data_IF_982429817637
#
_entry.id   IF_982429817637
#
_cell.length_a   1.000
_cell.length_b   1.000
_cell.length_c   1.000
_cell.angle_alpha   90.00
_cell.angle_beta   90.00
_cell.angle_gamma   90.00
#
_symmetry.space_group_name_H-M   'P 1'
#
loop_
_entity.id
_entity.type
_entity.pdbx_description
1 polymer ?
#
# COMPACT_ATOMS: atom_id res chain seq x y z
N UNK A 1 25.03 -3.21 36.32
CA UNK A 1 24.30 -2.44 35.72
C UNK A 1 24.47 -2.75 33.70
N UNK A 2 24.93 -3.91 33.29
CA UNK A 2 25.74 -3.83 32.28
C UNK A 2 24.25 -3.02 30.68
N UNK A 3 25.21 -2.16 29.96
CA UNK A 3 24.42 -1.82 28.40
C UNK A 3 24.30 -3.19 27.52
N UNK A 4 23.21 -2.81 26.72
CA UNK A 4 22.61 -3.96 25.67
C UNK A 4 23.40 -2.96 24.88
N UNK A 5 24.22 -3.78 23.77
CA UNK A 5 24.06 -3.29 22.61
C UNK A 5 23.52 -4.15 21.43
N UNK A 6 22.46 -3.65 20.60
CA UNK A 6 21.33 -4.38 19.96
C UNK A 6 21.52 -3.65 18.29
N UNK A 7 21.99 -4.83 17.36
CA UNK A 7 21.47 -4.41 16.04
C UNK A 7 19.50 -4.07 16.11
N UNK A 8 19.54 -3.23 15.56
CA UNK A 8 17.87 -2.59 15.67
C UNK A 8 16.86 -3.74 14.97
N UNK A 9 17.35 -4.72 14.40
CA UNK A 9 16.65 -5.93 13.70
C UNK A 9 17.79 -6.70 13.54
N UNK A 10 17.77 -7.90 14.87
CA UNK A 10 18.02 -9.05 14.52
C UNK A 10 18.99 -9.20 16.26
N UNK A 11 20.49 -9.19 16.03
CA UNK A 11 21.27 -9.77 17.17
C UNK A 11 21.36 -8.65 18.47
N UNK A 12 21.53 -9.06 19.49
CA UNK A 12 21.44 -8.68 20.66
C UNK A 12 22.82 -9.23 21.53
N UNK A 13 23.72 -8.04 21.73
CA UNK A 13 25.06 -8.07 22.44
C UNK A 13 24.48 -7.79 23.86
N UNK A 14 25.58 -8.13 24.79
CA UNK A 14 25.21 -8.09 26.22
C UNK A 14 26.70 -7.34 26.59
N UNK A 15 26.63 -6.41 27.27
CA UNK A 15 28.10 -5.92 27.82
C UNK A 15 27.24 -5.87 29.74
N UNK A 16 28.74 -6.85 30.21
CA UNK A 16 28.55 -6.72 31.66
C UNK A 16 29.77 -5.34 32.12
N UNK A 17 29.67 -4.68 32.64
CA UNK A 17 30.27 -3.46 33.08
C UNK A 17 31.48 -2.94 33.31
N UNK A 18 31.69 -1.78 32.44
CA UNK A 18 32.84 -0.91 32.66
C UNK A 18 34.23 -1.07 31.99
N UNK A 19 34.28 -2.15 31.27
CA UNK A 19 35.49 -2.48 30.69
C UNK A 19 35.44 -2.48 29.08
N UNK A 20 36.50 -1.79 28.41
CA UNK A 20 36.38 -1.37 27.15
C UNK A 20 36.80 -2.88 26.10
N UNK A 21 35.44 -3.29 25.94
CA UNK A 21 35.08 -4.42 24.94
C UNK A 21 35.31 -4.19 23.40
N UNK A 22 36.15 -5.13 22.82
CA UNK A 22 36.33 -5.28 21.78
C UNK A 22 34.85 -6.16 21.18
N UNK A 23 34.47 -5.29 19.96
CA UNK A 23 33.15 -5.99 19.20
C UNK A 23 33.29 -5.97 17.76
N UNK A 24 33.65 -7.09 17.50
CA UNK A 24 33.34 -7.75 16.20
C UNK A 24 31.78 -7.11 15.54
N UNK A 25 31.72 -5.89 15.33
CA UNK A 25 30.27 -5.71 14.89
C UNK A 25 30.44 -5.61 12.92
N UNK A 26 29.57 -6.68 12.38
CA UNK A 26 29.61 -6.21 11.14
C UNK A 26 29.05 -4.83 10.33
N UNK A 27 29.13 -4.36 9.77
CA UNK A 27 28.35 -3.10 8.51
C UNK A 27 26.70 -3.00 9.18
N UNK A 28 26.17 -1.99 9.96
CA UNK A 28 25.23 -1.58 10.16
C UNK A 28 24.43 -0.28 11.04
N UNK A 29 23.38 -0.62 11.13
CA UNK A 29 22.95 0.52 12.31
C UNK A 29 22.78 0.19 13.65
N UNK A 30 22.97 0.29 14.85
CA UNK A 30 23.09 -0.10 16.15
C UNK A 30 22.41 1.02 16.99
N UNK A 31 21.73 0.49 18.13
CA UNK A 31 21.36 0.97 19.10
C UNK A 31 22.04 0.61 20.64
N UNK A 32 22.94 1.40 21.25
CA UNK A 32 22.89 1.26 23.09
C UNK A 32 21.89 1.35 23.44
N UNK A 33 20.97 0.69 24.56
CA UNK A 33 20.29 -0.18 25.62
C UNK A 33 20.81 0.04 26.68
N UNK A 34 20.43 0.83 27.23
CA UNK A 34 20.67 0.16 29.17
C UNK A 34 19.45 -0.21 29.31
N UNK A 35 18.16 -0.60 30.70
CA UNK A 35 17.17 -0.81 31.24
C UNK A 35 16.01 -0.11 30.20
N UNK A 36 16.17 -0.96 29.09
CA UNK A 36 15.40 -0.90 27.88
C UNK A 36 15.09 0.81 27.30
N UNK A 37 16.29 1.44 27.89
CA UNK A 37 16.38 2.94 27.44
C UNK A 37 17.29 3.24 26.25
N UNK A 38 16.98 3.38 25.01
CA UNK A 38 18.19 4.02 24.26
C UNK A 38 19.01 4.72 24.93
N UNK A 39 20.31 4.96 24.60
CA UNK A 39 21.55 5.50 25.33
C UNK A 39 21.66 6.20 24.15
N UNK A 40 22.15 5.93 22.82
CA UNK A 40 22.90 6.47 21.69
C UNK A 40 22.56 5.48 20.72
N UNK A 41 22.28 5.94 19.72
CA UNK A 41 22.57 5.04 18.17
C UNK A 41 24.30 5.37 17.48
N UNK A 42 24.66 4.49 17.08
CA UNK A 42 25.58 4.72 16.18
C UNK A 42 25.58 3.80 14.71
N UNK A 43 26.38 4.03 13.73
CA UNK A 43 26.85 3.22 12.23
C UNK A 43 27.95 2.61 12.42
N UNK A 44 27.95 1.53 11.81
CA UNK A 44 29.41 0.96 11.97
C UNK A 44 29.44 0.54 10.27
N UNK A 45 30.45 1.12 9.33
CA UNK A 45 30.75 0.92 8.00
C UNK A 45 32.18 0.03 7.76
N UNK A 46 33.34 0.35 8.59
CA UNK A 46 34.03 -0.45 8.64
C UNK A 46 34.27 -0.38 10.35
N UNK A 47 35.24 -1.75 10.47
CA UNK A 47 36.23 -2.19 11.37
C UNK A 47 36.83 -1.16 12.03
N UNK A 48 37.08 -0.96 12.87
CA UNK A 48 38.50 -0.35 14.24
C UNK A 48 37.41 0.87 14.58
N UNK A 49 35.84 1.25 15.31
CA UNK A 49 35.54 2.62 15.70
C UNK A 49 35.68 2.72 16.95
N UNK A 50 35.63 3.60 17.55
CA UNK A 50 35.89 3.88 19.33
C UNK A 50 34.33 4.91 19.77
N UNK A 51 33.94 4.31 20.94
CA UNK A 51 33.05 5.01 21.06
C UNK A 51 33.21 5.10 22.82
N UNK A 52 32.99 6.49 23.45
CA UNK A 52 33.03 6.69 24.74
C UNK A 52 31.31 7.35 24.84
N UNK A 53 30.82 6.93 26.30
CA UNK A 53 29.59 7.73 26.69
C UNK A 53 29.74 8.06 28.22
N UNK A 54 29.17 9.09 28.39
CA UNK A 54 29.19 9.81 29.30
C UNK A 54 27.77 9.64 30.33
N UNK A 55 27.86 9.08 31.23
CA UNK A 55 26.71 8.68 32.27
C UNK A 55 26.12 9.86 32.91
N UNK A 56 26.97 10.93 33.47
CA UNK A 56 26.54 11.98 33.47
C UNK A 56 26.17 13.06 33.01
N UNK A 57 26.70 13.38 31.66
CA UNK A 57 26.58 14.43 30.83
C UNK A 57 25.25 13.89 29.57
N UNK A 58 24.94 12.57 30.04
CA UNK A 58 24.17 11.43 28.84
C UNK A 58 24.38 11.76 27.38
N UNK A 59 25.95 12.06 26.97
CA UNK A 59 26.29 12.01 25.75
C UNK A 59 27.29 10.95 24.98
N UNK A 60 27.38 10.86 24.11
CA UNK A 60 28.49 9.76 23.43
C UNK A 60 28.97 10.64 22.67
N UNK A 61 30.33 10.10 22.55
CA UNK A 61 31.58 11.10 21.23
C UNK A 61 32.12 9.62 20.84
N UNK A 62 32.14 10.15 19.41
CA UNK A 62 32.44 9.38 18.45
C UNK A 62 34.10 9.48 17.86
N UNK A 63 35.16 8.43 18.02
CA UNK A 63 36.17 9.03 17.42
C UNK A 63 36.13 8.80 15.78
N UNK A 64 35.26 8.78 15.26
CA UNK A 64 34.96 8.40 14.05
C UNK A 64 33.99 9.57 13.53
N UNK A 65 34.55 10.22 12.44
CA UNK A 65 33.76 11.31 11.85
C UNK A 65 32.41 11.25 11.51
N UNK A 66 32.12 10.14 10.67
CA UNK A 66 30.79 9.88 10.28
C UNK A 66 29.89 9.75 11.38
N UNK A 67 29.96 8.90 12.54
CA UNK A 67 28.86 9.08 13.48
C UNK A 67 29.31 10.65 14.22
N UNK A 68 30.44 11.13 14.11
CA UNK A 68 30.23 12.20 15.22
C UNK A 68 29.32 13.32 14.36
N UNK A 69 29.79 13.53 13.10
CA UNK A 69 29.12 14.47 12.42
C UNK A 69 27.27 13.83 12.08
N UNK A 70 26.98 13.07 12.06
CA UNK A 70 25.70 12.49 11.42
C UNK A 70 24.58 12.85 13.02
N UNK A 71 25.22 12.05 14.12
CA UNK A 71 24.50 12.55 15.31
C UNK A 71 24.78 13.76 15.94
N UNK A 72 25.27 14.34 16.40
CA UNK A 72 25.46 15.81 16.67
C UNK A 72 24.93 16.45 15.60
N UNK A 73 24.76 16.95 14.43
CA UNK A 73 24.55 17.42 13.49
C UNK A 73 23.25 17.27 12.63
N UNK A 74 22.38 15.91 13.26
CA UNK A 74 21.39 15.44 13.02
C UNK A 74 20.11 16.63 12.98
N UNK A 75 19.93 16.86 13.95
CA UNK A 75 18.67 18.28 14.45
C UNK A 75 19.08 19.14 13.65
N UNK A 76 20.26 19.65 13.10
CA UNK A 76 20.62 20.87 13.00
C UNK A 76 20.02 20.83 11.35
N UNK A 77 20.43 19.92 10.73
CA UNK A 77 20.29 19.34 9.44
C UNK A 77 18.87 19.27 9.15
N UNK A 78 17.86 18.20 10.26
CA UNK A 78 16.57 18.68 10.33
C UNK A 78 15.82 20.05 10.11
N UNK A 79 16.38 20.60 11.03
CA UNK A 79 15.74 21.91 11.36
C UNK A 79 16.37 23.36 10.14
N UNK A 80 17.05 22.82 9.37
CA UNK A 80 17.88 23.57 8.93
C UNK A 80 18.58 23.03 7.41
N UNK A 81 17.79 22.16 6.12
CA UNK A 81 18.06 21.34 5.64
C UNK A 81 19.57 21.74 4.73
N UNK A 82 19.66 22.95 3.99
CA UNK A 82 20.86 23.52 4.09
C UNK A 82 22.45 23.44 4.71
N UNK A 83 22.01 23.42 5.97
CA UNK A 83 23.22 23.07 7.09
C UNK A 83 24.14 21.30 6.20
N UNK A 84 23.47 20.43 5.89
CA UNK A 84 24.15 19.12 5.35
C UNK A 84 25.19 19.97 4.17
N UNK A 85 25.53 20.85 3.83
CA UNK A 85 26.73 21.60 2.82
C UNK A 85 27.77 21.52 4.19
N UNK A 86 27.84 21.77 5.01
CA UNK A 86 28.82 22.11 6.14
C UNK A 86 29.47 20.52 6.30
N UNK A 87 29.00 19.66 6.35
CA UNK A 87 29.37 18.21 6.34
C UNK A 87 30.37 17.87 5.81
N UNK A 88 31.17 16.40 5.97
CA UNK A 88 31.87 15.82 5.44
C UNK A 88 31.38 15.23 4.13
N UNK A 89 32.28 14.82 3.33
CA UNK A 89 31.03 14.29 1.68
C UNK A 89 30.36 12.82 2.07
N UNK A 90 30.96 12.19 2.42
CA UNK A 90 30.48 10.57 3.38
C UNK A 90 29.14 11.07 4.45
N UNK A 91 29.55 11.57 4.97
CA UNK A 91 28.50 12.38 6.14
C UNK A 91 27.30 12.95 5.00
N UNK A 92 27.42 13.54 4.29
CA UNK A 92 26.53 14.16 2.90
C UNK A 92 25.43 13.08 2.60
N UNK A 93 26.34 12.07 1.46
CA UNK A 93 25.52 11.11 0.81
C UNK A 93 24.80 10.28 2.29
N UNK A 94 25.45 9.87 3.51
CA UNK A 94 24.56 9.38 4.08
C UNK A 94 23.53 10.03 4.75
N UNK A 95 23.58 11.00 4.96
CA UNK A 95 22.53 12.32 5.44
C UNK A 95 21.26 12.15 4.92
N UNK A 96 21.69 12.16 2.80
CA UNK A 96 21.10 12.38 2.13
C UNK A 96 19.99 11.14 1.55
N UNK A 97 20.49 9.56 1.89
CA UNK A 97 20.19 8.07 1.99
C UNK A 97 19.07 8.64 2.77
N UNK A 98 19.40 8.70 4.32
CA UNK A 98 18.84 8.57 5.36
C UNK A 98 17.16 9.57 5.47
N UNK A 99 17.28 10.78 5.01
CA UNK A 99 16.61 11.77 4.95
C UNK A 99 16.60 12.86 3.42
N UNK A 100 16.11 11.74 2.61
CA UNK A 100 15.42 12.42 1.25
C UNK A 100 15.23 13.23 1.31
N UNK A 101 13.98 14.38 1.98
CA UNK A 101 13.64 14.81 2.36
C UNK A 101 14.66 16.28 2.70
N UNK A 102 15.72 15.91 3.25
CA UNK A 102 16.48 16.98 3.76
C UNK A 102 17.29 17.67 2.21
N UNK A 103 17.47 17.23 1.63
CA UNK A 103 18.06 17.48 0.36
C UNK A 103 17.24 18.13 -0.93
N UNK A 104 16.18 17.41 -1.02
CA UNK A 104 15.03 17.96 -2.25
C UNK A 104 13.74 18.35 -1.62
N UNK A 105 12.75 18.96 -2.09
CA UNK A 105 11.88 19.54 -1.75
C UNK A 105 11.16 18.54 -2.45
N UNK A 106 9.76 18.07 -1.70
CA UNK A 106 8.63 17.47 -2.19
C UNK A 106 8.09 18.09 -3.52
N UNK A 107 8.35 19.28 -3.60
CA UNK A 107 8.02 19.89 -5.10
C UNK A 107 9.42 19.25 -6.07
N UNK A 108 10.49 18.90 -5.90
CA UNK A 108 11.48 19.29 -6.82
C UNK A 108 10.82 17.84 -7.05
N UNK A 109 11.04 16.49 -6.19
CA UNK A 109 10.59 15.18 -6.62
C UNK A 109 9.62 15.41 -7.50
N UNK A 110 8.77 15.63 -6.95
CA UNK A 110 7.00 16.00 -8.27
C UNK A 110 7.54 16.43 -9.35
N UNK A 111 8.19 17.12 -9.53
CA UNK A 111 8.63 18.25 -10.88
C UNK A 111 9.64 16.96 -11.61
N UNK A 112 10.40 16.60 -10.60
CA UNK A 112 12.32 15.64 -11.09
C UNK A 112 11.54 13.91 -10.95
N UNK A 113 11.06 13.36 -11.99
CA UNK A 113 10.91 12.08 -11.75
C UNK A 113 12.27 11.13 -11.70
N UNK A 114 12.97 11.88 -12.29
CA UNK A 114 14.20 10.68 -12.68
C UNK A 114 15.36 11.26 -11.22
N UNK A 115 14.89 12.43 -10.74
CA UNK A 115 15.57 12.57 -9.13
C UNK A 115 15.77 11.73 -8.31
N UNK A 116 13.79 11.12 -8.10
CA UNK A 116 13.19 10.54 -6.77
C UNK A 116 14.33 9.20 -7.42
N UNK A 117 14.30 8.60 -8.46
CA UNK A 117 15.23 7.26 -9.00
C UNK A 117 16.17 6.80 -8.33
N UNK A 118 17.42 8.17 -8.61
CA UNK A 118 18.24 8.50 -8.71
C UNK A 118 19.12 8.74 -6.61
N UNK A 119 17.74 9.11 -6.41
CA UNK A 119 17.95 9.36 -4.85
C UNK A 119 18.12 8.06 -4.44
N UNK A 120 17.08 7.49 -4.38
CA UNK A 120 16.87 6.04 -4.04
C UNK A 120 18.06 5.21 -4.48
N UNK A 121 18.49 4.86 -5.66
CA UNK A 121 19.64 4.12 -6.17
C UNK A 121 20.59 4.80 -5.90
N UNK A 122 21.33 5.61 -5.39
CA UNK A 122 22.62 5.76 -4.78
C UNK A 122 23.01 5.51 -3.21
N UNK A 123 21.49 5.31 -2.47
CA UNK A 123 21.69 4.47 -1.36
C UNK A 123 22.04 3.60 -1.12
N UNK A 124 21.42 3.05 -2.37
CA UNK A 124 22.06 1.29 -2.57
C UNK A 124 23.71 1.03 -1.84
N UNK A 125 24.35 2.40 -2.68
CA UNK A 125 25.93 1.97 -2.28
C UNK A 125 25.80 1.68 -0.87
N UNK A 126 25.57 1.78 -0.21
CA UNK A 126 25.15 1.43 1.00
C UNK A 126 23.83 0.66 1.66
N UNK A 127 23.64 -0.32 1.05
CA UNK A 127 22.87 -1.09 1.01
C UNK A 127 22.52 -1.65 2.46
N UNK A 128 23.67 -2.34 2.97
CA UNK A 128 23.54 -3.17 4.29
C UNK A 128 23.26 -2.26 5.78
N UNK A 129 23.99 -0.97 5.21
CA UNK A 129 23.82 -0.10 6.17
C UNK A 129 22.34 0.19 6.18
N UNK A 130 21.77 0.54 5.13
CA UNK A 130 20.40 1.73 4.66
C UNK A 130 19.20 0.41 5.39
N UNK A 131 19.51 -0.89 4.56
CA UNK A 131 18.73 -1.76 5.48
C UNK A 131 18.18 -1.97 6.66
N UNK A 132 19.50 -2.03 7.33
CA UNK A 132 19.42 -2.10 9.09
C UNK A 132 19.27 -0.86 9.34
N UNK A 133 18.71 0.31 9.14
CA UNK A 133 18.54 1.35 9.48
C UNK A 133 17.10 1.47 10.16
N UNK A 134 16.66 2.82 10.79
CA UNK A 134 15.49 2.97 11.35
C UNK A 134 14.72 3.53 10.06
N UNK A 135 15.59 4.41 8.96
CA UNK A 135 15.46 5.56 8.12
C UNK A 135 15.14 4.89 6.55
N UNK A 136 15.08 3.70 6.41
CA UNK A 136 14.18 2.85 5.41
C UNK A 136 13.02 3.34 4.89
N UNK A 137 12.39 2.71 6.28
CA UNK A 137 10.76 3.19 6.23
C UNK A 137 10.75 4.60 6.22
N UNK A 138 10.88 5.49 6.59
CA UNK A 138 11.03 7.22 6.67
C UNK A 138 10.88 7.42 4.81
N UNK A 139 12.25 6.55 4.23
CA UNK A 139 12.66 7.21 3.33
C UNK A 139 11.42 6.40 2.16
N UNK A 140 11.18 5.07 2.05
CA UNK A 140 10.04 4.61 1.63
C UNK A 140 8.51 5.31 1.57
N UNK A 141 8.64 6.15 2.64
CA UNK A 141 7.20 6.57 3.11
C UNK A 141 7.39 7.96 2.02
N UNK A 142 8.17 8.97 2.18
CA UNK A 142 8.33 9.94 1.91
C UNK A 142 8.38 9.82 0.66
N UNK A 143 8.95 8.78 -0.05
CA UNK A 143 9.33 8.78 -1.69
C UNK A 143 7.88 8.24 -1.78
N UNK A 144 7.43 6.97 -1.75
CA UNK A 144 6.18 6.31 -2.19
C UNK A 144 5.11 6.87 -1.77
N UNK A 145 5.17 7.66 -0.37
CA UNK A 145 3.72 8.09 -0.15
C UNK A 145 3.85 9.97 -0.51
N UNK A 146 4.54 10.16 -0.91
CA UNK A 146 4.67 11.97 -0.99
C UNK A 146 5.00 12.56 -2.05
N UNK A 147 5.99 11.49 -2.89
CA UNK A 147 6.58 12.13 -3.97
C UNK A 147 6.68 11.39 -5.33
N UNK A 148 6.50 9.96 -5.02
CA UNK A 148 5.76 9.44 -6.57
C UNK A 148 4.58 9.73 -6.83
N UNK A 149 4.15 10.02 -7.96
CA UNK A 149 2.82 10.50 -8.65
C UNK A 149 2.11 9.11 -8.29
N UNK A 150 0.96 9.05 -7.83
CA UNK A 150 -0.10 7.78 -7.57
C UNK A 150 -0.93 7.34 -8.89
N UNK A 151 -0.61 7.71 -9.67
CA UNK A 151 -1.12 7.42 -11.52
C UNK A 151 -0.27 6.28 -11.33
N UNK A 152 -1.07 4.94 -11.84
CA UNK A 152 -0.36 3.44 -12.24
C UNK A 152 0.90 3.15 -12.78
N UNK A 153 1.19 3.97 -14.18
CA UNK A 153 2.55 4.05 -14.59
C UNK A 153 3.62 4.78 -13.71
N UNK A 154 3.38 5.58 -13.39
CA UNK A 154 4.68 6.33 -12.25
C UNK A 154 4.79 5.51 -11.15
N UNK A 155 4.06 5.31 -10.26
CA UNK A 155 3.84 4.27 -9.28
C UNK A 155 4.58 3.22 -9.46
N UNK A 156 4.19 2.46 -10.66
CA UNK A 156 4.71 1.00 -11.02
C UNK A 156 5.76 1.11 -11.37
N UNK A 157 6.19 2.01 -12.60
CA UNK A 157 7.65 2.13 -12.82
C UNK A 157 8.37 2.60 -11.86
N UNK A 158 8.35 3.59 -10.93
CA UNK A 158 9.36 4.06 -9.81
C UNK A 158 9.82 2.81 -8.94
N UNK A 159 8.71 2.15 -8.59
CA UNK A 159 8.58 0.46 -7.77
C UNK A 159 9.65 -0.24 -8.72
N UNK A 160 9.38 -0.59 -9.79
CA UNK A 160 9.84 -1.37 -10.38
C UNK A 160 11.46 -1.59 -10.61
N UNK A 161 11.51 0.29 -10.91
CA UNK A 161 13.33 0.72 -11.00
C UNK A 161 13.98 0.09 -9.66
N UNK A 162 13.37 0.56 -8.53
CA UNK A 162 14.07 0.60 -7.23
C UNK A 162 14.30 -0.96 -7.20
N UNK A 163 13.47 -1.85 -6.88
CA UNK A 163 13.45 -3.23 -6.87
C UNK A 163 14.41 -3.64 -7.75
N UNK A 164 14.59 -3.50 -8.56
CA UNK A 164 15.46 -3.97 -9.53
C UNK A 164 17.17 -3.61 -9.60
N UNK A 165 17.46 -2.86 -8.48
CA UNK A 165 18.93 -2.00 -8.03
C UNK A 165 19.14 -2.66 -6.83
N UNK A 166 18.44 -3.48 -6.25
CA UNK A 166 18.45 -3.95 -4.81
C UNK A 166 19.10 -5.21 -5.26
N UNK A 167 20.45 -5.66 -4.64
CA UNK A 167 21.02 -6.85 -4.40
C UNK A 167 20.83 -8.14 -3.32
N UNK A 168 21.02 -7.58 -1.93
CA UNK A 168 20.56 -7.75 -0.90
C UNK A 168 18.94 -8.49 -1.14
N UNK A 169 18.97 -9.52 -0.75
CA UNK A 169 17.81 -10.59 -1.65
C UNK A 169 16.53 -10.67 -0.01
N UNK A 170 17.20 -10.23 1.36
CA UNK A 170 16.45 -9.54 2.44
C UNK A 170 15.83 -8.06 2.26
N UNK A 171 17.12 -7.35 1.77
CA UNK A 171 16.17 -5.85 1.55
C UNK A 171 15.11 -6.15 0.18
N UNK A 172 15.80 -6.62 -0.60
CA UNK A 172 14.52 -6.93 -1.84
C UNK A 172 13.63 -7.58 -1.25
N UNK A 173 13.00 -8.47 -0.49
CA UNK A 173 11.78 -8.89 0.26
C UNK A 173 11.42 -8.34 0.61
N UNK A 174 12.21 -7.39 2.14
CA UNK A 174 11.70 -6.41 2.82
C UNK A 174 11.11 -5.07 2.34
N UNK A 175 11.40 -4.31 1.15
CA UNK A 175 10.97 -3.96 0.40
C UNK A 175 9.85 -3.90 -0.75
N UNK A 176 9.56 -5.12 -1.20
CA UNK A 176 8.78 -5.50 -1.89
C UNK A 176 7.32 -5.88 -0.74
N UNK A 177 7.45 -6.62 0.30
CA UNK A 177 6.32 -6.52 1.05
C UNK A 177 6.13 -4.97 1.55
N UNK A 178 6.75 -3.90 2.06
CA UNK A 178 6.47 -2.98 1.94
C UNK A 178 5.92 -2.42 1.23
N UNK A 179 6.28 -2.29 -0.05
CA UNK A 179 5.23 -2.11 -1.09
C UNK A 179 3.90 -2.56 -1.69
N UNK A 180 3.86 -3.75 -1.52
CA UNK A 180 2.66 -4.56 -1.34
C UNK A 180 1.75 -4.07 -0.36
N UNK A 181 2.14 -4.28 0.69
CA UNK A 181 1.50 -3.76 1.79
C UNK A 181 0.82 -2.22 1.51
N UNK A 182 1.33 -1.53 1.55
CA UNK A 182 1.10 0.70 1.20
C UNK A 182 0.37 0.21 -0.08
N UNK A 183 0.75 -0.38 -1.17
CA UNK A 183 -0.29 -0.63 -2.28
C UNK A 183 -1.87 -1.38 -2.42
N UNK A 184 -1.61 -2.17 -1.32
CA UNK A 184 -3.04 -3.05 -0.98
C UNK A 184 -3.70 -2.33 -0.33
N UNK A 185 -3.32 -1.68 0.79
CA UNK A 185 -4.32 -0.76 1.58
C UNK A 185 -4.26 0.52 1.57
N UNK A 186 -3.75 1.57 0.14
CA UNK A 186 -3.77 2.93 -0.17
C UNK A 186 -5.68 3.00 -0.68
N UNK A 187 -5.39 4.43 0.13
CA UNK A 187 -7.26 4.61 -0.17
C UNK A 187 -7.15 5.39 -1.81
N UNK A 188 -5.72 5.49 -2.35
CA UNK A 188 -5.70 5.79 -3.63
C UNK A 188 -6.46 5.15 -4.99
N UNK A 189 -7.65 5.51 -5.71
CA UNK A 189 -8.32 4.62 -6.97
C UNK A 189 -7.43 4.14 -7.68
N UNK A 190 -7.49 3.21 -7.84
CA UNK A 190 -6.07 2.49 -9.01
C UNK A 190 -5.05 2.11 -8.39
N UNK A 191 -4.75 2.16 -7.07
CA UNK A 191 -3.41 1.95 -6.78
C UNK A 191 -3.06 0.06 -6.44
N UNK A 192 -4.55 -0.04 -6.59
CA UNK A 192 -4.06 -1.94 -7.07
C UNK A 192 -4.09 -2.73 -7.57
N UNK A 193 -3.84 -1.78 -8.65
CA UNK A 193 -3.17 -1.95 -9.89
C UNK A 193 -1.46 -2.09 -10.20
N UNK A 194 -1.09 -1.60 -9.19
CA UNK A 194 0.40 -1.34 -8.63
C UNK A 194 0.77 -2.82 -7.69
N UNK A 195 -0.19 -2.91 -6.47
CA UNK A 195 -0.04 -4.09 -5.87
C UNK A 195 -0.43 -5.51 -6.79
N UNK A 196 -1.20 -5.76 -7.73
CA UNK A 196 -1.66 -6.79 -8.80
C UNK A 196 0.04 -6.91 -9.45
N UNK A 197 0.54 -5.92 -10.05
CA UNK A 197 1.77 -6.29 -10.70
C UNK A 197 3.05 -6.30 -10.18
N UNK A 198 3.11 -5.97 -8.58
CA UNK A 198 4.13 -6.28 -7.79
C UNK A 198 3.90 -7.99 -7.54
N UNK A 199 2.53 -8.24 -7.37
CA UNK A 199 2.91 -9.50 -6.42
C UNK A 199 3.14 -10.69 -7.69
N UNK A 200 2.79 -10.06 -8.89
CA UNK A 200 2.50 -11.15 -10.34
C UNK A 200 4.51 -11.08 -10.85
N UNK A 201 4.70 -9.77 -10.69
CA UNK A 201 6.43 -10.04 -11.50
C UNK A 201 7.74 -9.90 -10.39
N UNK A 202 6.63 -9.61 -8.79
CA UNK A 202 8.58 -9.66 -8.27
C UNK A 202 8.13 -11.03 -7.16
N UNK A 203 7.12 -10.42 -6.63
CA UNK A 203 6.31 -11.78 -5.43
C UNK A 203 6.48 -13.12 -6.11
N UNK A 204 5.61 -13.50 -7.14
CA UNK A 204 5.63 -14.75 -7.80
C UNK A 204 6.65 -15.50 -7.79
N UNK A 205 7.78 -15.03 -8.79
CA UNK A 205 9.22 -15.80 -9.05
C UNK A 205 9.96 -16.23 -7.55
N UNK A 206 9.74 -15.55 -6.64
CA UNK A 206 10.05 -15.68 -5.23
C UNK A 206 9.54 -16.61 -4.20
N UNK A 207 8.25 -17.27 -4.50
CA UNK A 207 7.50 -18.21 -3.74
C UNK A 207 7.98 -19.62 -3.79
N UNK A 208 8.41 -20.03 -2.86
CA UNK A 208 8.55 -21.42 -2.34
C UNK A 208 7.50 -21.98 -1.82
N UNK A 209 7.18 -23.44 -2.11
CA UNK A 209 6.08 -24.13 -1.51
C UNK A 209 6.02 -24.14 0.17
N UNK A 210 6.46 -23.46 1.07
CA UNK A 210 6.50 -23.02 2.33
C UNK A 210 6.20 -21.94 2.55
N UNK A 211 5.99 -20.83 1.39
CA UNK A 211 5.40 -19.61 1.62
C UNK A 211 4.11 -19.12 1.29
N UNK A 212 3.13 -19.98 3.04
CA UNK A 212 1.79 -19.96 3.09
C UNK A 212 1.36 -18.91 2.90
N UNK A 213 1.99 -17.55 3.03
CA UNK A 213 1.48 -16.22 3.23
C UNK A 213 2.16 -15.47 2.43
N UNK A 214 2.85 -15.66 0.95
CA UNK A 214 3.25 -14.90 0.06
C UNK A 214 1.89 -15.29 -1.40
N UNK A 215 1.88 -17.34 -1.09
CA UNK A 215 0.44 -17.29 -1.92
C UNK A 215 -0.67 -17.10 -1.65
N UNK A 216 -1.00 -16.52 -0.30
CA UNK A 216 -2.46 -16.01 -0.01
C UNK A 216 -2.56 -14.23 -0.85
N UNK A 217 -1.28 -13.98 -0.20
CA UNK A 217 -1.24 -12.46 -1.34
C UNK A 217 -1.24 -12.76 -2.55
N UNK A 218 -0.35 -13.72 -3.48
CA UNK A 218 -0.30 -13.71 -4.75
C UNK A 218 -2.08 -14.17 -5.49
N UNK A 219 -2.77 -14.81 -4.53
CA UNK A 219 -4.04 -15.62 -5.26
C UNK A 219 -5.08 -14.29 -4.81
N UNK A 220 -4.74 -12.96 -3.57
CA UNK A 220 -5.66 -12.05 -3.59
C UNK A 220 -5.16 -10.99 -5.24
N UNK A 221 -4.07 -10.99 -5.20
CA UNK A 221 -3.77 -10.23 -6.29
C UNK A 221 -4.31 -10.90 -7.73
N UNK A 222 -4.05 -12.26 -8.26
CA UNK A 222 -4.69 -13.31 -9.42
C UNK A 222 -6.43 -13.05 -9.14
N UNK A 223 -7.18 -13.06 -8.22
CA UNK A 223 -8.14 -12.83 -8.26
C UNK A 223 -8.71 -11.41 -8.66
N UNK A 224 -8.25 -10.59 -8.04
CA UNK A 224 -8.34 -9.04 -8.34
C UNK A 224 -7.54 -8.19 -9.92
N UNK A 225 -7.00 -8.98 -10.80
CA UNK A 225 -6.20 -8.82 -11.44
C UNK A 225 -7.02 -8.42 -12.84
N UNK A 226 -8.06 -9.75 -12.73
CA UNK A 226 -8.96 -10.07 -14.07
C UNK A 226 -10.63 -8.38 -14.43
N UNK A 227 -10.43 -8.14 -13.06
CA UNK A 227 -11.45 -6.65 -13.34
C UNK A 227 -10.52 -5.32 -12.54
N UNK A 228 -9.58 -5.30 -12.68
CA UNK A 228 -8.50 -4.13 -12.24
C UNK A 228 -9.14 -2.91 -12.84
N UNK A 229 -8.91 -1.94 -12.40
CA UNK A 229 -9.15 -0.50 -12.67
C UNK A 229 -8.85 -0.55 -14.13
N UNK A 230 -9.55 0.15 -14.88
CA UNK A 230 -9.05 0.63 -16.84
C UNK A 230 -9.95 -0.95 -17.66
N UNK A 231 -9.38 -1.95 -16.85
CA UNK A 231 -9.77 -3.16 -17.89
C UNK A 231 -11.08 -3.19 -18.57
N UNK A 232 -11.82 -4.37 -19.15
CA UNK A 232 -13.05 -4.67 -19.59
C UNK A 232 -13.36 -5.73 -17.82
N UNK A 233 -14.29 -5.18 -17.55
CA UNK A 233 -14.77 -6.18 -16.57
C UNK A 233 -15.19 -7.57 -17.22
N UNK A 234 -14.86 -8.74 -16.41
CA UNK A 234 -14.93 -10.21 -17.02
C UNK A 234 -17.10 -9.62 -17.06
N UNK A 235 -17.53 -10.16 -18.31
CA UNK A 235 -18.76 -10.88 -18.29
C UNK A 235 -18.87 -11.63 -17.27
N UNK A 236 -20.57 -11.75 -17.14
CA UNK A 236 -21.57 -12.83 -15.91
C UNK A 236 -22.73 -12.98 -16.01
N UNK A 237 -23.33 -13.97 -16.07
CA UNK A 237 -25.05 -14.25 -16.31
C UNK A 237 -25.85 -13.74 -15.08
N UNK A 238 -26.81 -13.56 -15.10
CA UNK A 238 -27.70 -13.49 -13.86
C UNK A 238 -28.80 -13.71 -13.86
N UNK A 239 -29.60 -14.39 -13.57
CA UNK A 239 -31.03 -14.24 -13.25
C UNK A 239 -31.72 -13.37 -12.74
N UNK A 240 -32.51 -12.69 -13.51
CA UNK A 240 -33.33 -11.34 -13.70
C UNK A 240 -34.36 -11.64 -12.28
N UNK A 241 -34.87 -11.42 -11.17
CA UNK A 241 -35.68 -11.78 -10.15
C UNK A 241 -36.80 -11.12 -10.82
N UNK A 242 -36.86 -10.17 -11.59
CA UNK A 242 -38.52 -9.86 -11.93
C UNK A 242 -38.85 -10.67 -12.68
N UNK A 243 -38.67 -11.13 -13.79
CA UNK A 243 -38.92 -12.00 -15.13
C UNK A 243 -38.92 -13.27 -14.79
N UNK A 244 -37.60 -14.22 -14.05
CA UNK A 244 -36.65 -15.02 -14.13
C UNK A 244 -35.88 -15.16 -15.31
N UNK A 245 -35.75 -14.17 -16.12
CA UNK A 245 -34.67 -14.36 -17.48
C UNK A 245 -33.33 -14.56 -16.86
N UNK A 246 -32.54 -15.52 -18.03
CA UNK A 246 -31.02 -15.26 -18.02
C UNK A 246 -30.80 -14.07 -18.57
N UNK A 247 -30.12 -13.14 -17.92
CA UNK A 247 -28.86 -11.78 -18.76
C UNK A 247 -27.74 -11.79 -18.29
N UNK A 248 -27.03 -11.10 -19.77
CA UNK A 248 -25.46 -11.04 -19.33
C UNK A 248 -25.21 -9.83 -19.08
N UNK A 249 -24.62 -9.31 -18.25
CA UNK A 249 -24.30 -8.00 -17.29
C UNK A 249 -23.64 -7.13 -19.01
N UNK A 250 -22.49 -7.42 -19.47
CA UNK A 250 -22.64 -6.97 -20.58
C UNK A 250 -23.86 -6.61 -21.60
N UNK A 251 -24.65 -6.77 -21.44
CA UNK A 251 -26.09 -6.75 -22.61
C UNK A 251 -26.63 -5.59 -21.93
N UNK A 252 -26.53 -5.07 -20.68
CA UNK A 252 -27.45 -4.09 -20.27
C UNK A 252 -26.54 -3.35 -20.26
N UNK A 253 -27.54 -1.80 -21.03
CA UNK A 253 -26.98 -0.74 -21.87
C UNK A 253 -27.28 0.12 -20.53
N UNK A 254 -26.12 1.00 -20.18
CA UNK A 254 -26.20 2.71 -19.61
C UNK A 254 -24.92 2.93 -19.84
N UNK A 255 -24.98 4.48 -19.46
CA UNK A 255 -24.07 5.15 -19.47
C UNK A 255 -22.55 5.07 -18.18
N UNK A 256 -23.33 4.66 -17.19
CA UNK A 256 -22.53 4.07 -15.96
C UNK A 256 -23.54 2.23 -15.49
N UNK A 257 -22.58 1.92 -15.10
CA UNK A 257 -23.24 1.03 -14.03
C UNK A 257 -22.98 0.69 -12.95
N UNK A 258 -23.63 0.38 -12.14
CA UNK A 258 -23.15 0.41 -10.17
C UNK A 258 -23.59 -0.97 -9.96
N UNK A 259 -22.77 -2.34 -9.84
CA UNK A 259 -22.66 -3.28 -9.73
C UNK A 259 -22.63 -3.39 -8.12
N UNK A 260 -23.67 -3.81 -7.58
CA UNK A 260 -24.05 -3.97 -5.73
C UNK A 260 -24.28 -4.96 -5.50
N UNK A 261 -22.90 -6.07 -5.26
CA UNK A 261 -23.45 -6.95 -5.02
C UNK A 261 -23.43 -7.20 -3.16
N UNK A 262 -24.45 -7.98 -3.37
CA UNK A 262 -25.07 -8.11 -2.04
C UNK A 262 -25.12 -9.46 -1.10
N UNK A 263 -25.07 -9.79 -0.33
CA UNK A 263 -25.87 -10.97 0.72
C UNK A 263 -27.33 -10.34 1.49
N UNK A 264 -28.49 -11.36 1.00
CA UNK A 264 -29.31 -10.85 1.56
C UNK A 264 -29.74 -10.94 3.35
N UNK A 265 -28.93 -11.76 3.63
CA UNK A 265 -28.96 -12.00 5.13
C UNK A 265 -27.91 -11.01 5.73
N UNK A 266 -26.85 -10.50 4.96
CA UNK A 266 -25.97 -9.32 5.67
C UNK A 266 -26.57 -8.30 6.06
N UNK A 267 -26.95 -7.97 7.64
CA UNK A 267 -27.14 -6.46 8.32
C UNK A 267 -26.76 -5.52 7.70
N UNK A 268 -25.67 -5.12 7.34
CA UNK A 268 -24.57 -4.20 6.78
C UNK A 268 -25.46 -3.41 5.70
N UNK A 269 -25.83 -5.02 4.54
CA UNK A 269 -26.46 -4.49 3.27
C UNK A 269 -27.96 -4.24 3.57
N UNK A 270 -28.45 -4.24 4.55
CA UNK A 270 -29.74 -3.55 4.77
C UNK A 270 -30.02 -2.63 4.82
N UNK A 271 -28.48 -1.91 5.69
CA UNK A 271 -28.14 -0.46 5.97
C UNK A 271 -28.06 0.30 5.04
N UNK A 272 -26.93 -0.04 3.91
CA UNK A 272 -26.63 0.49 3.12
C UNK A 272 -27.30 0.95 1.52
N UNK A 273 -28.18 -0.95 1.35
CA UNK A 273 -28.68 -0.71 -0.18
C UNK A 273 -30.21 0.36 -0.14
N UNK A 274 -30.75 0.94 0.88
CA UNK A 274 -30.84 1.87 0.34
C UNK A 274 -30.50 2.88 0.23
N UNK A 275 -29.77 3.61 0.63
CA UNK A 275 -28.98 5.01 0.48
C UNK A 275 -28.53 4.54 -0.68
N UNK A 276 -27.88 3.61 -1.32
CA UNK A 276 -27.36 3.46 -2.96
C UNK A 276 -28.40 3.50 -3.65
N UNK A 277 -29.83 2.71 -3.47
CA UNK A 277 -30.88 3.35 -4.25
C UNK A 277 -30.92 4.62 -4.19
N UNK A 278 -31.18 5.44 -3.54
CA UNK A 278 -31.88 7.08 -2.98
C UNK A 278 -30.65 7.80 -4.14
N UNK A 279 -29.36 7.36 -4.03
CA UNK A 279 -28.22 7.89 -4.93
C UNK A 279 -28.53 7.54 -5.69
N UNK A 280 -28.63 6.48 -6.70
CA UNK A 280 -29.17 6.16 -7.95
C UNK A 280 -30.58 6.68 -8.41
N UNK A 281 -31.76 7.23 -7.60
CA UNK A 281 -32.75 7.63 -8.28
C UNK A 281 -32.81 9.24 -8.37
N UNK A 282 -31.39 9.73 -7.73
CA UNK A 282 -30.90 10.43 -8.03
C UNK A 282 -30.31 11.39 -9.24
N UNK A 283 -29.69 10.30 -9.67
CA UNK A 283 -28.90 10.47 -11.50
C UNK A 283 -29.43 9.29 -11.97
N UNK A 284 -30.61 9.16 -12.05
CA UNK A 284 -31.44 7.72 -13.09
C UNK A 284 -31.41 8.01 -14.78
N UNK A 285 -31.55 9.86 -14.56
CA UNK A 285 -32.03 10.45 -15.28
C UNK A 285 -30.54 10.87 -16.36
N UNK A 286 -29.59 10.60 -15.75
CA UNK A 286 -28.17 10.35 -16.16
C UNK A 286 -27.81 9.00 -16.98
N UNK A 287 -28.50 8.07 -17.05
CA UNK A 287 -28.58 6.83 -18.40
C UNK A 287 -27.47 5.62 -17.00
N UNK A 288 -27.21 5.93 -15.34
CA UNK A 288 -27.26 5.34 -14.66
C UNK A 288 -27.79 4.13 -14.64
N UNK A 289 -27.22 2.80 -14.58
CA UNK A 289 -28.25 1.86 -14.43
C UNK A 289 -27.43 0.94 -13.05
N UNK A 290 -28.38 0.51 -12.13
CA UNK A 290 -27.87 -0.08 -10.75
C UNK A 290 -28.22 -1.62 -10.92
N UNK A 291 -27.17 -2.37 -10.70
CA UNK A 291 -27.80 -3.52 -10.79
C UNK A 291 -27.57 -4.45 -9.73
N UNK A 292 -28.28 -4.81 -8.71
CA UNK A 292 -28.56 -5.45 -7.30
C UNK A 292 -28.04 -6.89 -7.14
N UNK A 293 -26.78 -7.47 -7.13
CA UNK A 293 -26.63 -8.84 -7.14
C UNK A 293 -26.53 -9.77 -6.07
N UNK A 294 -27.22 -10.71 -5.60
CA UNK A 294 -27.61 -11.18 -4.55
C UNK A 294 -26.34 -12.04 -4.53
N UNK A 295 -25.46 -12.62 -3.80
CA UNK A 295 -24.37 -13.21 -3.37
C UNK A 295 -25.20 -14.62 -2.71
N UNK A 296 -24.14 -15.63 -3.17
CA UNK A 296 -24.79 -16.93 -2.23
C UNK A 296 -26.66 -17.26 -1.91
N UNK A 297 -27.17 -16.73 -2.54
CA UNK A 297 -28.53 -16.51 -2.44
C UNK A 297 -29.61 -16.85 -3.61
N UNK A 298 -30.84 -18.14 -3.14
CA UNK A 298 -31.78 -18.62 -3.94
C UNK A 298 -32.89 -16.83 -4.29
N UNK A 299 -33.22 -16.89 -5.43
CA UNK A 299 -34.21 -16.25 -5.97
C UNK A 299 -35.35 -16.09 -4.92
N UNK A 300 -35.78 -16.91 -3.74
CA UNK A 300 -36.69 -16.57 -2.81
C UNK A 300 -36.25 -16.36 -1.83
N UNK A 301 -35.14 -16.31 -1.59
CA UNK A 301 -34.24 -15.29 -0.73
C UNK A 301 -34.12 -13.46 -1.04
N UNK A 302 -33.70 -13.64 -2.24
CA UNK A 302 -33.72 -12.26 -3.01
C UNK A 302 -35.35 -11.90 -3.10
N UNK A 303 -36.21 -12.14 -3.20
CA UNK A 303 -37.62 -11.56 -2.95
C UNK A 303 -38.20 -10.77 -1.76
N UNK A 304 -37.65 -11.88 -0.44
CA UNK A 304 -37.90 -11.82 1.01
C UNK A 304 -36.89 -10.67 0.95
N UNK A 305 -35.61 -10.51 0.68
CA UNK A 305 -34.63 -9.14 0.95
C UNK A 305 -35.73 -8.23 0.40
N UNK A 306 -35.86 -8.18 -1.39
CA UNK A 306 -36.84 -6.98 -1.73
C UNK A 306 -38.08 -6.48 -0.84
N UNK A 307 -38.86 -7.32 -0.17
CA UNK A 307 -40.14 -7.07 0.20
C UNK A 307 -39.49 -6.63 1.63
N UNK A 308 -38.26 -6.54 2.40
CA UNK A 308 -38.09 -5.49 3.86
C UNK A 308 -37.79 -4.34 3.09
N UNK A 309 -37.33 -3.87 1.40
CA UNK A 309 -37.08 -2.58 0.74
C UNK A 309 -38.37 -2.04 0.46
N UNK A 310 -38.65 -0.58 1.06
CA UNK A 310 -39.90 -0.02 0.23
C UNK A 310 -39.24 1.92 0.79
N UNK A 311 -39.77 2.11 -0.50
CA UNK A 311 -40.26 1.70 -1.73
C UNK A 311 -39.19 1.43 -2.55
N UNK A 312 -39.15 0.22 -3.68
CA UNK A 312 -38.53 -0.73 -4.23
C UNK A 312 -38.25 0.70 -5.49
N UNK A 313 -37.43 0.61 -5.89
CA UNK A 313 -37.46 1.16 -7.49
C UNK A 313 -37.20 0.43 -8.65
N UNK A 314 -38.66 0.37 -9.52
CA UNK A 314 -38.85 -0.66 -10.57
C UNK A 314 -37.26 -0.53 -11.13
N UNK A 315 -36.79 0.51 -11.96
CA UNK A 315 -35.57 0.34 -12.44
C UNK A 315 -34.14 -0.33 -11.98
N UNK A 316 -34.46 -0.73 -10.46
CA UNK A 316 -32.96 -1.59 -10.20
C UNK A 316 -33.33 -2.72 -10.80
N UNK A 317 -32.32 -3.53 -11.12
CA UNK A 317 -32.34 -4.86 -11.68
C UNK A 317 -31.58 -5.69 -10.72
N UNK A 318 -32.79 -6.34 -10.05
CA UNK A 318 -32.36 -7.28 -8.98
C UNK A 318 -31.94 -8.93 -9.56
N UNK A 319 -30.97 -9.12 -9.32
CA UNK A 319 -30.49 -10.52 -10.08
C UNK A 319 -29.65 -11.60 -8.97
N UNK A 320 -29.63 -12.80 -9.18
CA UNK A 320 -28.81 -13.81 -8.29
C UNK A 320 -27.61 -15.02 -9.17
N UNK A 321 -26.66 -15.33 -8.95
CA UNK A 321 -26.90 -16.17 -9.48
C UNK A 321 -27.44 -17.25 -10.06
N UNK A 322 -26.97 -17.50 -11.44
CA UNK A 322 -27.08 -18.88 -12.17
C UNK A 322 -26.37 -20.33 -11.30
N UNK A 323 -27.74 -21.69 -12.35
CA UNK A 323 -26.72 -22.91 -11.46
C UNK A 323 -24.96 -22.71 -11.45
N UNK A 324 -24.47 -21.96 -12.56
CA UNK A 324 -23.28 -22.20 -12.68
C UNK A 324 -22.16 -21.58 -12.05
N UNK A 325 -22.87 -20.70 -10.97
CA UNK A 325 -22.21 -19.48 -10.15
C UNK A 325 -21.49 -18.33 -10.42
N UNK A 326 -21.54 -18.08 -11.65
CA UNK A 326 -20.69 -17.24 -12.55
C UNK A 326 -19.94 -15.86 -12.09
N UNK A 327 -21.02 -15.24 -11.30
CA UNK A 327 -20.26 -14.22 -11.11
C UNK A 327 -19.29 -13.95 -9.80
N UNK A 328 -19.40 -15.00 -8.74
CA UNK A 328 -19.02 -14.91 -7.50
C UNK A 328 -17.18 -15.88 -7.84
N UNK A 329 -17.18 -16.63 -8.95
CA UNK A 329 -16.23 -16.96 -9.42
C UNK A 329 -15.34 -15.83 -10.26
N UNK A 330 -15.94 -15.12 -10.94
CA UNK A 330 -15.32 -14.02 -11.57
C UNK A 330 -15.26 -12.21 -10.67
N UNK A 331 -15.74 -12.16 -9.66
CA UNK A 331 -15.34 -11.28 -9.18
C UNK A 331 -14.87 -11.11 -7.64
N UNK A 332 -13.78 -10.68 -7.12
CA UNK A 332 -13.22 -10.72 -5.95
C UNK A 332 -13.95 -9.49 -5.18
N UNK A 333 -15.04 -10.45 -4.21
CA UNK A 333 -16.07 -10.18 -3.35
C UNK A 333 -15.68 -10.24 -1.90
N UNK A 334 -14.84 -9.91 -1.14
CA UNK A 334 -14.17 -10.24 0.20
C UNK A 334 -15.44 -10.17 0.80
N UNK A 335 -16.17 -9.37 1.33
CA UNK A 335 -16.77 -8.84 2.10
C UNK A 335 -18.56 -8.12 1.34
N UNK A 336 -19.74 -7.98 1.93
CA UNK A 336 -20.57 -7.75 1.28
C UNK A 336 -21.09 -6.29 1.88
N UNK A 337 -21.37 -5.47 1.48
CA UNK A 337 -21.69 -5.01 0.37
C UNK A 337 -20.33 -4.88 -1.04
N UNK A 338 -20.29 -5.06 -1.65
CA UNK A 338 -19.17 -5.06 -2.91
C UNK A 338 -19.84 -4.14 -4.17
N UNK A 339 -18.63 -2.83 -4.17
CA UNK A 339 -19.34 -2.23 -5.06
C UNK A 339 -18.60 -2.15 -5.93
N UNK A 340 -18.79 -1.90 -7.18
CA UNK A 340 -18.34 -1.99 -8.76
C UNK A 340 -18.93 -0.84 -9.52
N UNK A 341 -18.39 0.22 -10.06
CA UNK A 341 -18.62 1.00 -11.10
C UNK A 341 -18.10 0.75 -12.80
N UNK A 342 -18.47 0.77 -13.41
CA UNK A 342 -18.64 0.30 -14.85
C UNK A 342 -19.03 1.55 -15.51
N UNK A 343 -18.22 2.11 -16.42
CA UNK A 343 -18.55 2.90 -17.74
C UNK A 343 -19.70 2.12 -19.32
N UNK A 344 -19.88 3.12 -20.02
CA UNK A 344 -20.41 2.76 -21.33
C UNK A 344 -19.77 1.10 -21.77
N UNK A 345 -18.40 1.07 -21.96
CA UNK A 345 -17.57 0.04 -22.66
C UNK A 345 -17.54 -1.35 -21.23
N UNK A 346 -18.08 -1.11 -20.02
CA UNK A 346 -18.36 -1.84 -19.12
C UNK A 346 -16.61 -2.04 -18.66
N UNK A 347 -15.71 -0.94 -18.62
CA UNK A 347 -14.54 -0.35 -18.12
C UNK A 347 -14.94 -0.24 -16.82
N UNK A 348 -14.19 -1.31 -15.67
CA UNK A 348 -13.81 -0.61 -14.62
C UNK A 348 -12.92 0.59 -14.33
N UNK A 349 -13.86 1.39 -13.31
CA UNK A 349 -13.73 2.75 -13.02
C UNK A 349 -13.77 2.82 -12.00
N UNK A 350 -14.21 2.34 -10.67
CA UNK A 350 -13.89 1.84 -9.76
C UNK A 350 -14.45 0.48 -8.92
N UNK A 351 -13.65 -0.11 -8.45
CA UNK A 351 -14.10 -1.42 -7.21
C UNK A 351 -14.12 -1.14 -5.89
N UNK A 352 -14.42 -2.03 -5.22
CA UNK A 352 -14.37 -2.09 -3.38
C UNK A 352 -14.77 -0.52 -2.68
N UNK A 353 -15.19 -0.20 -3.18
CA UNK A 353 -15.59 1.29 -2.59
C UNK A 353 -16.17 1.34 -1.88
N UNK A 354 -16.58 2.49 -0.70
CA UNK A 354 -17.61 2.45 0.08
C UNK A 354 -18.51 3.34 -0.49
N UNK A 355 -20.03 3.55 0.14
CA UNK A 355 -20.78 4.19 0.00
C UNK A 355 -20.30 5.71 -0.69
N UNK A 356 -20.09 6.12 0.44
CA UNK A 356 -19.42 7.78 0.41
C UNK A 356 -18.37 7.60 -1.24
N UNK A 357 -17.67 7.15 -1.15
CA UNK A 357 -16.77 7.38 -2.09
C UNK A 357 -17.85 6.89 -3.25
N UNK A 358 -18.45 5.89 -3.82
CA UNK A 358 -19.70 6.10 -4.53
C UNK A 358 -20.27 7.29 -4.76
N UNK A 359 -20.82 7.86 -3.82
CA UNK A 359 -21.68 9.34 -3.88
C UNK A 359 -20.58 10.40 -4.65
N UNK A 360 -19.30 10.49 -4.06
CA UNK A 360 -18.19 11.27 -4.85
C UNK A 360 -17.78 11.14 -6.08
N UNK A 361 -17.66 9.87 -6.38
CA UNK A 361 -17.44 9.12 -7.94
C UNK A 361 -18.37 9.65 -8.84
N UNK A 362 -20.00 9.72 -8.20
CA UNK A 362 -20.94 9.70 -9.45
C UNK A 362 -20.81 10.71 -9.37
N UNK A 363 -20.92 12.07 -8.53
CA UNK A 363 -21.21 13.18 -8.90
C UNK A 363 -19.89 13.63 -9.85
N UNK A 364 -18.19 12.86 -9.50
CA UNK A 364 -17.59 13.17 -10.49
C UNK A 364 -18.39 13.03 -12.12
N UNK A 365 -18.44 11.67 -12.15
CA UNK A 365 -18.45 11.04 -13.45
C UNK A 365 -20.32 11.59 -14.65
N UNK A 366 -20.83 11.95 -13.57
CA UNK A 366 -22.15 12.38 -13.93
C UNK A 366 -22.54 14.20 -13.59
N UNK A 367 -21.89 14.63 -12.67
CA UNK A 367 -22.09 15.93 -12.69
C UNK A 367 -22.72 16.08 -11.04
N UNK A 368 -22.77 17.26 -11.02
CA UNK A 368 -23.42 17.30 -9.89
C UNK A 368 -25.03 17.73 -9.83
N UNK A 369 -25.67 16.55 -9.04
CA UNK A 369 -27.25 16.34 -9.18
C UNK A 369 -27.76 16.67 -7.64
#
# INVERSE_FOLDING_TARGET
>A
DGALIGKRFGEKIFFEDSVSNKLNLNTGFYSCIQNGNILFDFMVLDKGFKISYDFQSQSAEFADKLNDEFFNNLKAVQDSPGFVQNLSILTKEVMKMFYPQITVSQNEFKTHKSLIDSTLVKSLSYELLFFNSPFLNQALDFVYGKCVSPDYDSAYFSCNNFLKEIKDENMYRYVLNWMLYNYETSKVLGSENVFIDLAVNHLKPLLTPADTNGYAVLGKAESLGPNRMGSVARDFRFKNISDGSIQNMHNIEGVFKILFFYDPDCHHCKEVYPKAQALHDSIIDRGVVFLAMAVNASPVKVKEFMDTLNPINSKVLFGCETDDKDFIGKYYIPVTPGIYILDANNRVKARGISLVDLRGLMKTFVGAY
#
